data_IF_418091793603
#
_entry.id   IF_418091793603
#
_cell.length_a   1.000
_cell.length_b   1.000
_cell.length_c   1.000
_cell.angle_alpha   90.00
_cell.angle_beta   90.00
_cell.angle_gamma   90.00
#
_symmetry.space_group_name_H-M   'P 1'
#
loop_
_entity.id
_entity.type
_entity.pdbx_description
1 polymer ?
#
# COMPACT_ATOMS: atom_id res chain seq x y z
N UNK A 1 19.26 -33.98 -13.28
CA UNK A 1 18.83 -32.31 -12.80
C UNK A 1 19.38 -32.54 -11.39
N UNK A 2 20.60 -31.77 -11.30
CA UNK A 2 21.33 -31.07 -9.59
C UNK A 2 19.79 -31.26 -8.89
N UNK A 3 19.59 -31.72 -7.70
CA UNK A 3 18.94 -31.72 -6.74
C UNK A 3 19.48 -30.64 -6.27
N UNK A 4 19.32 -29.42 -6.17
CA UNK A 4 19.87 -28.03 -5.37
C UNK A 4 19.42 -28.79 -3.87
N UNK A 5 20.84 -28.43 -3.38
CA UNK A 5 20.80 -28.60 -1.79
C UNK A 5 19.65 -27.55 -1.13
N UNK A 6 18.80 -27.92 -0.57
CA UNK A 6 18.38 -26.97 0.38
C UNK A 6 19.18 -25.90 1.45
N UNK A 7 18.93 -24.96 1.20
CA UNK A 7 19.71 -24.00 2.39
C UNK A 7 19.79 -24.36 3.38
N UNK A 8 20.74 -24.49 4.51
CA UNK A 8 20.89 -24.89 5.72
C UNK A 8 20.27 -24.24 6.48
N UNK A 9 20.09 -23.00 6.41
CA UNK A 9 19.56 -21.13 6.96
C UNK A 9 19.14 -20.82 6.29
N UNK A 10 18.13 -19.65 7.27
CA UNK A 10 17.02 -18.68 6.38
C UNK A 10 18.20 -17.71 5.90
N UNK A 11 19.29 -17.32 5.98
CA UNK A 11 19.56 -16.57 5.11
C UNK A 11 19.70 -16.67 3.60
N UNK A 12 20.73 -17.74 3.46
CA UNK A 12 20.99 -18.34 2.38
C UNK A 12 19.35 -19.27 1.80
N UNK A 13 18.56 -19.43 2.20
CA UNK A 13 17.30 -19.84 1.39
C UNK A 13 16.71 -18.23 0.80
N UNK A 14 16.35 -16.94 1.93
CA UNK A 14 16.01 -16.41 0.76
C UNK A 14 17.18 -15.36 0.24
N UNK A 15 18.18 -16.00 -0.12
CA UNK A 15 19.21 -15.25 -1.09
C UNK A 15 18.80 -15.35 -1.99
N UNK A 16 18.23 -16.76 -2.30
CA UNK A 16 17.88 -17.49 -3.74
C UNK A 16 16.34 -16.75 -4.35
N UNK A 17 16.65 -15.97 -5.00
CA UNK A 17 14.68 -15.57 -5.84
C UNK A 17 14.06 -16.14 -5.80
N UNK A 18 14.24 -17.82 -6.76
CA UNK A 18 13.50 -19.71 -6.53
C UNK A 18 12.78 -19.67 -5.57
N UNK A 19 13.47 -19.30 -4.36
CA UNK A 19 12.79 -19.87 -2.65
C UNK A 19 12.52 -19.15 -2.26
N UNK A 20 12.47 -17.13 -3.07
CA UNK A 20 11.50 -16.38 -2.21
C UNK A 20 9.92 -16.37 -2.97
N UNK A 21 9.83 -17.21 -4.18
CA UNK A 21 8.57 -16.99 -5.21
C UNK A 21 8.09 -18.04 -4.24
N UNK A 22 8.59 -19.21 -4.14
CA UNK A 22 8.11 -20.24 -3.89
C UNK A 22 6.97 -20.22 -2.79
N UNK A 23 8.20 -19.67 -1.67
CA UNK A 23 7.95 -19.23 -0.41
C UNK A 23 6.60 -18.23 -0.66
N UNK A 24 6.10 -17.53 -1.33
CA UNK A 24 5.70 -16.70 -1.16
C UNK A 24 4.02 -17.13 -1.91
N UNK A 25 4.14 -17.97 -2.94
CA UNK A 25 3.12 -18.78 -3.39
C UNK A 25 2.71 -20.06 -2.65
N UNK A 26 3.55 -20.51 -1.57
CA UNK A 26 2.76 -21.09 -0.84
C UNK A 26 2.16 -20.61 0.39
N UNK A 27 2.52 -19.00 0.69
CA UNK A 27 1.61 -18.80 1.72
C UNK A 27 0.75 -17.77 2.00
N UNK A 28 0.87 -17.85 0.37
CA UNK A 28 -0.74 -16.97 -0.37
C UNK A 28 -2.18 -18.26 -0.51
N UNK A 29 -1.02 -19.40 -1.18
CA UNK A 29 -2.24 -20.55 -1.19
C UNK A 29 -2.85 -21.02 0.13
N UNK A 30 -1.52 -21.49 1.13
CA UNK A 30 -2.17 -21.48 2.63
C UNK A 30 -3.35 -20.82 2.88
N UNK A 31 -3.01 -19.07 2.98
CA UNK A 31 -3.94 -18.11 3.53
C UNK A 31 -5.30 -18.52 3.24
N UNK A 32 -4.98 -18.64 1.73
CA UNK A 32 -6.47 -18.81 1.28
C UNK A 32 -7.19 -19.57 1.43
N UNK A 33 -6.84 -21.31 1.46
CA UNK A 33 -6.81 -22.55 1.71
C UNK A 33 -7.27 -22.70 3.28
N UNK A 34 -6.93 -22.21 4.25
CA UNK A 34 -6.73 -22.06 5.78
C UNK A 34 -7.59 -21.15 6.11
N UNK A 35 -8.81 -20.39 5.21
CA UNK A 35 -9.23 -18.64 5.66
C UNK A 35 -10.01 -19.26 6.56
N UNK A 36 -10.27 -18.06 7.57
CA UNK A 36 -11.65 -18.55 8.89
C UNK A 36 -12.87 -18.70 8.14
N UNK A 37 -13.82 -19.33 8.49
CA UNK A 37 -15.04 -19.61 8.39
C UNK A 37 -16.06 -18.56 8.54
N UNK A 38 -15.73 -17.73 9.12
CA UNK A 38 -16.41 -16.14 9.26
C UNK A 38 -15.77 -14.95 8.78
N UNK A 39 -14.50 -15.16 7.34
CA UNK A 39 -13.90 -14.28 7.18
C UNK A 39 -13.53 -14.67 5.67
N UNK A 40 -13.56 -13.24 4.63
CA UNK A 40 -12.82 -13.68 3.33
C UNK A 40 -11.79 -12.99 3.11
N UNK A 41 -10.77 -13.96 3.06
CA UNK A 41 -10.17 -13.59 2.31
C UNK A 41 -9.64 -13.28 0.85
N UNK A 42 -8.59 -11.92 0.58
CA UNK A 42 -8.30 -11.63 -0.65
C UNK A 42 -6.75 -11.90 -0.47
N UNK A 43 -6.28 -12.53 -1.41
CA UNK A 43 -4.56 -12.35 -1.55
C UNK A 43 -4.25 -11.77 -2.86
N UNK A 44 -3.27 -10.71 -2.96
CA UNK A 44 -3.41 -10.28 -4.10
C UNK A 44 -1.26 -10.07 -4.55
N UNK A 45 -0.83 -11.04 -4.47
CA UNK A 45 1.04 -11.17 -4.70
C UNK A 45 1.36 -12.46 -4.01
N UNK A 46 2.11 -13.06 -4.72
CA UNK A 46 3.12 -14.65 -4.23
C UNK A 46 2.61 -15.37 -5.44
N UNK A 47 2.00 -15.16 -6.23
CA UNK A 47 1.27 -16.17 -7.18
C UNK A 47 2.46 -16.60 -8.93
N UNK A 48 2.22 -17.20 -9.55
CA UNK A 48 3.24 -17.33 -10.89
C UNK A 48 3.14 -16.12 -11.38
N UNK A 49 2.16 -15.68 -11.45
CA UNK A 49 1.11 -14.18 -12.44
C UNK A 49 1.48 -13.07 -11.24
N UNK A 50 2.20 -12.07 -11.94
CA UNK A 50 2.04 -10.59 -11.29
C UNK A 50 0.63 -9.99 -10.91
N UNK A 51 -0.05 -10.42 -12.01
CA UNK A 51 -1.07 -9.44 -11.53
C UNK A 51 -1.94 -10.27 -10.77
N UNK A 52 -2.12 -11.62 -10.86
CA UNK A 52 -2.95 -12.48 -10.16
C UNK A 52 -3.61 -12.17 -8.31
N UNK A 53 -4.78 -12.56 -8.27
CA UNK A 53 -5.42 -12.38 -7.26
C UNK A 53 -6.20 -13.42 -6.88
N UNK A 54 -6.71 -13.83 -5.82
CA UNK A 54 -7.53 -15.03 -5.47
C UNK A 54 -7.87 -14.64 -4.09
N UNK A 55 -9.54 -15.77 -3.99
CA UNK A 55 -9.87 -15.50 -2.65
C UNK A 55 -10.73 -16.58 -2.39
N UNK A 56 -10.56 -16.43 -0.74
CA UNK A 56 -11.50 -17.42 -0.14
C UNK A 56 -12.80 -17.80 -0.43
N UNK A 57 -13.45 -16.72 -1.15
CA UNK A 57 -14.67 -16.66 -1.28
C UNK A 57 -15.08 -16.78 -2.87
N UNK A 58 -15.29 -17.86 -3.44
CA UNK A 58 -15.44 -18.05 -4.66
C UNK A 58 -16.85 -17.06 -5.10
N UNK A 59 -17.54 -16.33 -4.77
CA UNK A 59 -18.92 -15.09 -5.02
C UNK A 59 -18.33 -14.01 -5.27
N UNK A 60 -17.34 -13.69 -4.38
CA UNK A 60 -16.50 -12.76 -4.50
C UNK A 60 -15.93 -12.27 -6.10
N UNK A 61 -16.30 -10.95 -6.86
CA UNK A 61 -15.61 -10.14 -8.12
C UNK A 61 -14.37 -9.80 -7.57
N UNK A 62 -13.53 -10.89 -8.04
CA UNK A 62 -11.97 -9.84 -7.72
C UNK A 62 -11.54 -9.64 -8.62
N UNK A 63 -11.86 -9.41 -9.84
CA UNK A 63 -11.48 -8.79 -11.10
C UNK A 63 -10.72 -7.40 -11.53
N UNK A 64 -11.43 -6.65 -10.56
CA UNK A 64 -10.69 -5.21 -10.08
C UNK A 64 -9.82 -5.37 -9.58
N UNK A 65 -9.15 -6.44 -8.72
CA UNK A 65 -8.17 -6.34 -7.61
C UNK A 65 -6.76 -6.47 -8.58
N UNK A 66 -6.93 -6.84 -9.47
CA UNK A 66 -5.91 -7.56 -10.45
C UNK A 66 -5.12 -6.70 -10.96
N UNK A 67 -3.89 -6.43 -10.69
CA UNK A 67 -2.89 -5.46 -10.88
C UNK A 67 -1.07 -5.88 -10.87
N UNK A 68 -0.73 -5.46 -11.99
CA UNK A 68 1.06 -5.59 -12.42
C UNK A 68 1.57 -3.97 -11.55
N UNK A 69 0.99 -4.09 -10.49
CA UNK A 69 2.01 -2.61 -9.81
C UNK A 69 2.70 -3.35 -9.57
N UNK A 70 4.29 -3.35 -9.38
CA UNK A 70 5.70 -3.38 -9.31
C UNK A 70 5.60 -3.34 -7.49
N UNK A 71 5.39 -2.01 -7.11
CA UNK A 71 5.53 -1.68 -5.85
C UNK A 71 4.27 -2.29 -5.07
N UNK A 72 4.37 -3.18 -3.59
CA UNK A 72 3.53 -3.98 -3.13
C UNK A 72 2.77 -3.44 -2.43
N UNK A 73 3.25 -1.65 -1.95
CA UNK A 73 2.39 -0.76 -0.96
C UNK A 73 1.09 0.25 -1.48
N UNK A 74 1.36 -0.05 -3.36
CA UNK A 74 0.26 0.31 -3.84
C UNK A 74 -0.96 -0.81 -3.76
N UNK A 75 -0.51 -1.83 -3.81
CA UNK A 75 -1.42 -3.03 -4.09
C UNK A 75 -2.95 -2.28 -2.95
N UNK A 76 -2.69 -2.42 -1.41
CA UNK A 76 -3.71 -2.26 -0.52
C UNK A 76 -4.15 -1.35 -0.94
N UNK A 77 -3.92 -0.38 -1.07
CA UNK A 77 -4.49 0.95 -1.95
C UNK A 77 -5.64 0.81 -3.01
N UNK A 78 -5.36 0.10 -4.02
CA UNK A 78 -6.27 -0.72 -5.00
C UNK A 78 -7.67 -1.79 -4.29
N UNK A 79 -7.26 -2.53 -3.29
CA UNK A 79 -8.54 -2.92 -2.21
C UNK A 79 -9.26 -2.18 -1.73
N UNK A 80 -8.10 -0.97 -1.34
CA UNK A 80 -9.45 0.13 -0.57
C UNK A 80 -10.24 0.82 -1.44
N UNK A 81 -9.81 0.93 -2.91
CA UNK A 81 -10.94 1.78 -3.82
C UNK A 81 -12.19 0.91 -4.03
N UNK A 82 -11.69 -0.79 -4.48
CA UNK A 82 -13.12 -1.13 -4.99
C UNK A 82 -13.62 -2.27 -3.83
N UNK A 83 -13.14 -1.94 -2.22
CA UNK A 83 -14.24 -2.27 -1.08
C UNK A 83 -15.51 -1.68 -1.31
N UNK A 84 -16.74 -2.58 -0.56
CA UNK A 84 -17.61 -2.14 -0.43
C UNK A 84 -17.96 -1.47 1.07
N UNK A 85 -16.70 -2.02 1.75
CA UNK A 85 -16.82 -1.94 3.45
C UNK A 85 -16.95 -0.37 3.71
N UNK A 86 -17.95 0.20 4.68
CA UNK A 86 -18.03 1.41 5.59
C UNK A 86 -16.60 1.59 5.71
N UNK A 87 -16.33 1.12 6.66
CA UNK A 87 -15.04 1.41 7.73
C UNK A 87 -13.86 -0.05 6.95
N UNK A 88 -12.63 0.71 6.89
CA UNK A 88 -11.69 0.10 6.38
C UNK A 88 -10.22 0.53 7.02
N UNK A 89 -9.60 -0.65 7.88
CA UNK A 89 -7.79 -0.53 8.64
C UNK A 89 -7.08 -1.11 7.51
N UNK A 90 -6.21 -0.05 6.96
CA UNK A 90 -4.98 -0.42 6.22
C UNK A 90 -3.84 -0.72 7.24
N UNK A 91 -2.98 -1.84 7.30
CA UNK A 91 -1.97 -2.11 7.92
C UNK A 91 -0.70 -2.32 7.71
N UNK A 92 -0.18 -1.60 6.79
CA UNK A 92 1.15 -1.42 5.94
C UNK A 92 2.18 -1.41 7.04
N UNK A 93 3.42 -1.97 6.24
CA UNK A 93 4.89 -1.92 7.09
C UNK A 93 5.40 -0.86 6.95
N UNK A 94 4.98 -0.27 5.71
CA UNK A 94 5.67 0.92 5.19
C UNK A 94 4.90 2.39 5.18
N UNK A 95 5.09 2.96 5.51
CA UNK A 95 4.62 4.79 6.00
C UNK A 95 4.06 5.55 4.40
N UNK A 96 4.92 4.97 3.16
CA UNK A 96 4.43 5.56 2.22
C UNK A 96 3.07 5.46 1.57
N UNK A 97 2.61 4.68 1.87
CA UNK A 97 1.13 3.97 2.28
C UNK A 97 0.23 5.15 2.76
N UNK A 98 0.51 5.78 3.79
CA UNK A 98 -0.24 6.83 4.17
C UNK A 98 -0.45 7.99 3.48
N UNK A 99 0.67 8.21 2.58
CA UNK A 99 0.35 9.60 1.19
C UNK A 99 0.11 8.70 0.29
N UNK A 100 -0.49 7.34 -0.25
CA UNK A 100 -1.07 6.72 -1.28
C UNK A 100 -2.72 6.90 -0.73
N UNK A 101 -3.07 6.53 0.50
CA UNK A 101 -4.25 6.49 1.29
C UNK A 101 -5.08 8.00 1.10
N UNK A 102 -3.96 8.80 1.65
CA UNK A 102 -4.52 10.74 1.56
C UNK A 102 -4.85 10.66 0.20
N UNK A 103 -4.23 10.57 -0.73
CA UNK A 103 -4.59 11.34 -1.96
C UNK A 103 -5.52 10.32 -2.77
N UNK A 104 -5.46 9.11 -2.20
CA UNK A 104 -6.74 8.46 -2.88
C UNK A 104 -8.02 8.43 -2.47
N UNK A 105 -7.55 8.77 -1.27
CA UNK A 105 -9.18 8.81 -0.31
C UNK A 105 -10.43 9.04 -1.04
N UNK A 106 -10.56 10.73 -1.73
CA UNK A 106 -11.74 10.54 -2.41
C UNK A 106 -12.35 10.17 -3.21
N UNK A 107 -11.48 8.89 -4.45
CA UNK A 107 -12.19 8.10 -4.58
C UNK A 107 -12.49 6.57 -4.44
N UNK A 108 -12.16 6.98 -2.51
CA UNK A 108 -12.92 5.56 -2.17
C UNK A 108 -14.28 5.70 -1.79
N UNK A 109 -14.64 4.39 -1.66
CA UNK A 109 -16.04 4.29 -1.49
C UNK A 109 -16.27 4.69 0.14
N UNK A 110 -15.19 4.14 1.04
CA UNK A 110 -15.63 3.83 2.79
C UNK A 110 -15.74 5.35 3.16
N UNK A 111 -16.44 5.45 4.52
CA UNK A 111 -16.50 6.78 4.84
C UNK A 111 -15.44 6.93 5.97
N UNK A 112 -15.16 5.60 6.67
CA UNK A 112 -14.33 5.50 7.75
C UNK A 112 -12.87 5.03 7.02
N UNK A 113 -11.56 5.46 7.48
CA UNK A 113 -10.43 5.04 7.12
C UNK A 113 -8.99 5.41 8.35
N UNK A 114 -8.64 3.99 8.20
CA UNK A 114 -7.49 4.01 9.75
C UNK A 114 -6.17 3.38 8.76
N UNK A 115 -5.16 3.96 9.03
CA UNK A 115 -4.00 3.53 9.14
C UNK A 115 -3.06 2.62 10.16
N UNK A 116 -3.30 1.84 10.18
CA UNK A 116 -2.50 1.09 11.40
C UNK A 116 -1.22 1.56 11.35
N UNK A 117 -0.47 2.17 12.22
CA UNK A 117 1.22 2.24 12.75
C UNK A 117 1.77 1.93 14.07
N UNK A 118 2.50 2.20 14.76
CA UNK A 118 3.59 1.94 15.35
C UNK A 118 4.03 0.26 15.25
N UNK A 119 4.25 -0.15 17.20
CA UNK A 119 4.91 -1.27 17.05
C UNK A 119 3.11 -2.22 17.99
N UNK A 120 3.87 -3.34 17.97
CA UNK A 120 2.69 -3.87 18.85
C UNK A 120 2.44 -3.88 20.28
N UNK A 121 3.21 -3.12 20.79
CA UNK A 121 3.52 -2.60 22.41
C UNK A 121 2.70 -1.18 22.38
N UNK A 122 3.06 -0.08 21.11
CA UNK A 122 2.07 0.79 21.05
C UNK A 122 1.73 0.82 19.69
N UNK A 123 0.34 0.42 19.42
CA UNK A 123 -0.24 0.85 18.45
C UNK A 123 -0.77 2.50 18.11
N UNK A 124 -1.18 2.54 16.67
CA UNK A 124 -1.56 3.77 16.73
C UNK A 124 -2.73 4.07 15.55
N UNK A 125 -3.50 4.11 15.54
CA UNK A 125 -4.36 4.43 14.42
C UNK A 125 -4.86 5.81 13.69
N UNK A 126 -4.10 6.57 12.86
CA UNK A 126 -4.23 7.20 11.77
C UNK A 126 -5.29 7.58 11.10
N UNK A 127 -6.71 8.38 11.45
CA UNK A 127 -7.53 8.59 10.85
C UNK A 127 -7.32 9.19 9.81
N UNK A 128 -7.18 8.65 8.48
CA UNK A 128 -7.15 9.28 7.23
C UNK A 128 -8.21 9.79 6.25
N UNK A 129 -9.53 9.39 6.87
CA UNK A 129 -10.92 10.22 6.46
C UNK A 129 -10.41 11.95 7.66
N UNK A 130 -10.04 11.72 8.73
CA UNK A 130 -10.21 12.99 9.28
C UNK A 130 -8.77 14.05 8.91
N UNK A 131 -8.06 13.28 8.03
CA UNK A 131 -6.93 14.00 7.51
C UNK A 131 -7.27 14.78 6.36
N UNK A 132 -8.02 14.85 6.13
CA UNK A 132 -8.82 15.27 4.29
C UNK A 132 -9.43 16.89 5.12
N UNK A 133 -10.23 16.67 6.52
CA UNK A 133 -10.84 17.41 6.49
C UNK A 133 -10.63 18.32 7.70
N UNK A 134 -9.10 17.98 8.42
CA UNK A 134 -8.45 18.90 9.07
C UNK A 134 -7.42 19.86 7.98
N UNK A 135 -6.85 18.82 7.09
CA UNK A 135 -5.77 20.23 6.45
C UNK A 135 -6.72 21.11 4.89
N UNK A 136 -7.97 21.09 5.35
CA UNK A 136 -9.23 21.94 3.79
C UNK A 136 -8.53 21.60 2.92
N UNK A 137 -8.01 20.42 2.38
CA UNK A 137 -7.47 19.90 1.32
C UNK A 137 -8.40 20.44 0.03
N UNK A 138 -7.99 21.27 -1.06
CA UNK A 138 -8.65 21.49 -2.08
C UNK A 138 -8.42 20.50 -2.79
N UNK A 139 -8.94 20.64 -4.33
CA UNK A 139 -9.05 19.52 -5.11
C UNK A 139 -7.50 19.78 -5.48
N UNK A 140 -6.87 20.47 -5.23
CA UNK A 140 -5.50 21.13 -6.33
C UNK A 140 -4.33 20.46 -5.15
N UNK A 141 -5.14 20.12 -3.84
CA UNK A 141 -3.72 19.65 -2.87
C UNK A 141 -3.81 18.09 -2.60
N UNK A 142 -4.62 17.68 -3.40
CA UNK A 142 -5.28 16.05 -3.50
C UNK A 142 -4.28 16.11 -4.50
N UNK A 143 -4.68 16.54 -5.65
CA UNK A 143 -3.68 15.97 -7.34
C UNK A 143 -2.06 16.20 -6.62
N UNK A 144 -1.77 17.65 -5.64
CA UNK A 144 -0.28 17.83 -5.85
C UNK A 144 0.37 17.24 -4.31
N UNK A 145 -0.46 16.25 -3.80
CA UNK A 145 0.05 15.56 -2.81
C UNK A 145 1.14 14.34 -3.40
N UNK A 146 0.84 13.35 -3.89
CA UNK A 146 1.80 12.65 -4.56
C UNK A 146 3.08 13.31 -5.09
N UNK A 147 2.98 14.45 -5.93
CA UNK A 147 4.21 15.30 -6.41
C UNK A 147 4.99 15.42 -5.50
N UNK A 148 4.22 16.33 -4.74
CA UNK A 148 4.81 16.54 -3.53
C UNK A 148 5.68 15.60 -2.49
N UNK A 149 5.23 14.67 -2.27
CA UNK A 149 5.98 13.55 -1.62
C UNK A 149 6.98 13.01 -2.28
N UNK A 150 7.24 12.69 -3.63
CA UNK A 150 8.29 12.66 -4.77
C UNK A 150 9.36 13.59 -4.64
N UNK A 151 9.05 14.69 -4.70
CA UNK A 151 10.06 15.75 -5.19
C UNK A 151 10.75 16.17 -3.57
N UNK A 152 9.90 16.25 -2.96
CA UNK A 152 10.49 16.11 -1.09
C UNK A 152 11.27 15.05 -0.48
N UNK A 153 11.47 14.13 -1.17
CA UNK A 153 12.16 12.85 -1.18
C UNK A 153 11.61 11.60 -0.76
N UNK A 154 11.53 10.30 -1.60
CA UNK A 154 10.67 9.53 -1.46
C UNK A 154 11.88 8.04 -1.09
N UNK A 155 11.25 6.73 -1.46
CA UNK A 155 12.31 5.72 -1.70
C UNK A 155 13.38 5.69 -2.71
N UNK A 156 12.99 6.38 -3.99
CA UNK A 156 13.85 6.76 -5.08
C UNK A 156 13.96 8.12 -5.51
N UNK A 157 13.77 8.84 -4.42
CA UNK A 157 14.50 10.36 -4.48
C UNK A 157 14.71 10.63 -2.86
N UNK A 158 15.98 11.48 -3.46
CA UNK A 158 16.61 12.30 -1.92
C UNK A 158 16.00 13.29 -1.68
N UNK A 159 15.17 13.81 -0.25
CA UNK A 159 15.09 14.95 -0.07
C UNK A 159 16.04 16.22 -0.35
N UNK A 160 15.59 17.43 -0.15
CA UNK A 160 16.54 19.11 -0.51
C UNK A 160 17.10 18.98 1.17
N UNK A 161 18.30 19.28 0.38
CA UNK A 161 19.13 19.21 1.87
C UNK A 161 19.05 20.72 2.44
N UNK A 162 18.95 20.47 3.66
CA UNK A 162 18.24 21.24 4.98
C UNK A 162 16.60 21.44 5.29
N UNK A 163 16.02 20.36 4.08
CA UNK A 163 14.32 21.06 4.10
C UNK A 163 13.93 19.53 4.23
N UNK A 164 13.33 19.36 5.39
CA UNK A 164 12.08 17.77 5.25
C UNK A 164 11.06 18.30 4.64
N UNK A 165 10.25 17.40 4.99
CA UNK A 165 8.81 17.38 4.08
C UNK A 165 7.97 18.20 5.25
N UNK A 166 8.31 18.48 6.43
CA UNK A 166 8.12 19.84 7.30
C UNK A 166 7.92 21.31 6.99
N UNK A 167 9.29 20.94 6.77
CA UNK A 167 9.95 22.73 6.45
C UNK A 167 9.18 22.84 4.99
N UNK A 168 9.04 22.10 3.50
CA UNK A 168 8.50 21.87 2.57
C UNK A 168 7.26 21.97 2.21
N UNK A 169 6.50 21.55 3.33
CA UNK A 169 4.95 21.56 3.19
C UNK A 169 4.37 23.15 3.75
N UNK A 170 5.19 23.69 4.36
CA UNK A 170 5.30 25.37 4.44
C UNK A 170 4.95 26.28 3.21
N UNK A 171 5.82 25.82 1.95
CA UNK A 171 5.98 25.96 0.72
C UNK A 171 5.03 25.98 0.20
N UNK A 172 4.59 24.56 -0.18
CA UNK A 172 3.85 23.74 -0.62
C UNK A 172 2.05 23.93 -0.09
N UNK A 173 2.27 24.65 1.09
CA UNK A 173 0.82 25.08 1.39
C UNK A 173 0.39 26.43 0.43
N UNK A 174 1.25 27.22 0.36
CA UNK A 174 1.26 28.10 -0.51
C UNK A 174 1.15 28.14 -2.53
N UNK A 175 1.60 27.35 -2.55
CA UNK A 175 2.54 26.94 -3.75
C UNK A 175 2.02 25.72 -4.57
N UNK A 176 1.46 24.72 -3.93
CA UNK A 176 0.76 23.88 -4.62
C UNK A 176 0.45 23.50 -6.00
N UNK A 177 0.09 24.84 -6.66
CA UNK A 177 -0.52 24.85 -7.76
C UNK A 177 1.09 24.68 -8.56
N UNK A 178 1.90 24.55 -8.32
CA UNK A 178 3.23 24.59 -9.25
C UNK A 178 3.44 22.76 -9.25
N UNK A 179 2.94 22.24 -8.65
CA UNK A 179 2.71 20.75 -8.92
C UNK A 179 1.89 19.89 -9.64
N UNK A 180 0.96 20.67 -9.99
CA UNK A 180 -0.76 20.41 -10.61
C UNK A 180 -0.68 19.56 -11.77
N UNK A 181 0.97 19.97 -12.48
CA UNK A 181 0.84 19.43 -13.81
C UNK A 181 1.65 18.23 -13.67
N UNK A 182 2.22 17.80 -12.63
CA UNK A 182 3.48 16.94 -12.16
C UNK A 182 3.36 15.66 -12.08
N UNK A 183 3.77 14.75 -13.02
CA UNK A 183 3.07 13.34 -13.13
C UNK A 183 2.14 13.07 -13.88
N UNK A 184 1.60 13.91 -14.34
CA UNK A 184 0.45 13.43 -15.63
C UNK A 184 0.56 13.11 -16.60
#
# INVERSE_FOLDING_TARGET
MALCQLPSNWTDFIAVPANKADLACFLSNHLITNAPADKTLVVAGGFQREDEVQTSNPDLDIHQLQANHEEADARPVLHCMHTSAESVVVSPRDTNVLVLLVAHFHKMKCKNMWMKAGTAKHRKYIPVHEIKQKLSFTKLVFEAVLPFHAITGCDSVSYFSGHSKKTAWKVFNTHNHLLKDLGK
#
